data_IF_037966480731
#
_entry.id   IF_037966480731
#
_cell.length_a   1.000
_cell.length_b   1.000
_cell.length_c   1.000
_cell.angle_alpha   90.00
_cell.angle_beta   90.00
_cell.angle_gamma   90.00
#
_symmetry.space_group_name_H-M   'P 1'
#
loop_
_entity.id
_entity.type
_entity.pdbx_description
1 polymer ?
#
# COMPACT_ATOMS: atom_id res chain seq x y z
N UNK A 1 12.38 1.84 18.93
CA UNK A 1 11.07 1.08 18.36
C UNK A 1 10.00 2.02 18.30
N UNK A 2 9.00 1.32 16.78
CA UNK A 2 8.19 2.52 16.40
C UNK A 2 8.80 2.91 14.96
N UNK A 3 8.91 2.44 14.13
CA UNK A 3 9.20 3.11 12.61
C UNK A 3 7.70 2.99 12.22
N UNK A 4 7.58 3.70 11.05
CA UNK A 4 6.70 4.00 10.00
C UNK A 4 7.17 3.60 8.99
N UNK A 5 6.42 2.60 8.04
CA UNK A 5 6.41 2.17 6.35
C UNK A 5 5.34 3.47 5.82
N UNK A 6 5.76 4.33 4.90
CA UNK A 6 5.28 4.28 4.17
C UNK A 6 4.91 4.06 2.50
N UNK A 7 4.19 3.75 1.57
CA UNK A 7 4.22 2.71 0.10
C UNK A 7 3.28 3.69 -0.28
N UNK A 8 3.57 4.13 -1.33
CA UNK A 8 2.66 4.75 -2.52
C UNK A 8 2.79 4.15 -3.93
N UNK A 9 1.74 3.89 -4.47
CA UNK A 9 1.43 2.48 -5.54
C UNK A 9 -0.24 2.56 -6.28
N UNK A 10 -0.37 2.30 -7.07
CA UNK A 10 -1.63 2.19 -8.13
C UNK A 10 -2.63 1.68 -7.14
N UNK A 11 -3.96 1.70 -6.76
CA UNK A 11 -4.89 1.25 -6.93
C UNK A 11 -5.00 0.13 -7.79
N UNK A 12 -5.80 -0.56 -7.46
CA UNK A 12 -6.41 -1.87 -8.37
C UNK A 12 -6.58 -1.01 -9.56
N UNK A 13 -6.52 -2.16 -10.75
CA UNK A 13 -7.34 -1.35 -12.74
C UNK A 13 -7.45 -2.10 -13.04
N UNK A 14 -7.62 -2.07 -14.39
CA UNK A 14 -8.03 -3.28 -15.41
C UNK A 14 -6.88 -2.58 -16.75
N UNK A 15 -5.90 -1.82 -16.52
CA UNK A 15 -5.64 -1.08 -17.83
C UNK A 15 -4.42 -1.97 -17.98
N UNK A 16 -4.36 -3.27 -18.73
CA UNK A 16 -2.82 -4.31 -19.20
C UNK A 16 -2.64 -3.29 -19.47
N UNK A 17 -1.68 -2.20 -20.76
CA UNK A 17 -1.31 -1.36 -21.61
C UNK A 17 0.06 -1.21 -20.74
N UNK A 18 -0.50 -0.78 -19.27
CA UNK A 18 1.06 -1.06 -18.36
C UNK A 18 1.40 -1.80 -18.18
N UNK A 19 1.18 -2.85 -18.21
CA UNK A 19 2.34 -4.29 -18.24
C UNK A 19 2.86 -4.49 -19.77
N UNK A 20 2.42 -4.51 -20.61
CA UNK A 20 3.02 -4.63 -22.13
C UNK A 20 3.62 -3.70 -22.01
N UNK A 21 3.47 -2.15 -22.15
CA UNK A 21 4.22 -0.94 -22.62
C UNK A 21 5.03 -0.64 -21.81
N UNK A 22 4.70 -0.11 -19.90
CA UNK A 22 5.51 0.15 -19.01
C UNK A 22 6.17 -0.60 -18.17
N UNK A 23 6.37 -2.13 -18.53
CA UNK A 23 6.78 -3.39 -17.76
C UNK A 23 5.96 -3.95 -16.19
N UNK A 24 4.89 -2.95 -15.87
CA UNK A 24 4.19 -3.11 -14.56
C UNK A 24 4.06 -4.87 -14.28
N UNK A 25 4.38 -5.43 -13.14
CA UNK A 25 4.27 -6.58 -12.85
C UNK A 25 2.84 -7.04 -12.06
N UNK A 26 2.29 -5.93 -11.51
CA UNK A 26 0.62 -5.86 -11.17
C UNK A 26 -0.11 -4.86 -11.85
N UNK A 27 -0.81 -5.09 -11.13
CA UNK A 27 -2.37 -3.65 -12.04
C UNK A 27 -2.82 -2.81 -10.75
N UNK A 28 -2.06 -2.72 -10.11
CA UNK A 28 -1.87 -2.10 -8.69
C UNK A 28 -1.49 -3.14 -7.44
N UNK A 29 -2.05 -2.95 -6.52
CA UNK A 29 -2.02 -3.37 -4.85
C UNK A 29 -3.25 -3.61 -4.51
N UNK A 30 -4.07 -4.52 -4.39
CA UNK A 30 -5.36 -4.95 -3.64
C UNK A 30 -5.02 -4.91 -2.01
N UNK A 31 -6.14 -4.18 -1.36
CA UNK A 31 -5.75 -4.59 -0.01
C UNK A 31 -5.73 -5.66 1.22
N UNK A 32 -6.49 -7.05 0.31
CA UNK A 32 -5.55 -8.37 1.12
C UNK A 32 -4.03 -8.82 0.73
N UNK A 33 -3.63 -8.53 0.07
CA UNK A 33 -2.77 -8.17 -0.64
C UNK A 33 -1.35 -7.53 0.40
N UNK A 34 -1.76 -6.51 0.55
CA UNK A 34 -0.42 -5.65 1.87
C UNK A 34 -0.71 -6.02 2.65
N UNK A 35 -2.62 -6.15 3.43
CA UNK A 35 -2.46 -6.72 4.74
C UNK A 35 -1.87 -7.91 4.91
N UNK A 36 -1.66 -9.02 3.87
CA UNK A 36 -0.81 -9.85 3.71
C UNK A 36 0.85 -9.75 4.11
N UNK A 37 1.03 -9.08 2.84
CA UNK A 37 2.49 -8.95 3.08
C UNK A 37 3.07 -7.88 4.66
N UNK A 38 2.03 -6.82 4.88
CA UNK A 38 1.82 -6.48 6.37
C UNK A 38 2.22 -7.12 7.21
N UNK A 39 1.04 -8.40 7.40
CA UNK A 39 1.37 -9.30 8.83
C UNK A 39 2.65 -10.06 8.25
N UNK A 40 2.95 -10.70 7.88
CA UNK A 40 3.92 -11.65 7.66
C UNK A 40 5.54 -10.47 7.51
N UNK A 41 5.51 -9.48 7.69
CA UNK A 41 6.62 -8.51 7.78
C UNK A 41 6.46 -8.24 9.58
N UNK A 42 5.31 -8.59 10.23
CA UNK A 42 5.01 -7.68 11.34
C UNK A 42 5.10 -6.88 11.60
N UNK A 43 3.97 -5.72 10.75
CA UNK A 43 3.59 -4.79 10.61
C UNK A 43 2.21 -4.38 10.61
N UNK A 44 1.86 -3.39 11.77
CA UNK A 44 0.25 -3.05 11.95
C UNK A 44 0.04 -2.19 10.56
N UNK A 45 -0.96 -2.91 9.77
CA UNK A 45 -1.48 -1.76 8.43
C UNK A 45 -2.40 -1.31 9.16
N UNK A 46 -2.20 0.21 8.58
CA UNK A 46 -3.70 0.69 8.72
C UNK A 46 -4.93 0.84 7.03
N UNK A 47 -6.05 1.23 7.26
CA UNK A 47 -6.90 1.66 6.22
C UNK A 47 -5.54 2.75 5.42
N UNK A 48 -5.92 2.33 3.70
CA UNK A 48 -5.20 2.94 3.08
C UNK A 48 -6.02 4.13 3.09
N UNK A 49 -5.12 5.12 2.51
CA UNK A 49 -5.98 6.79 1.71
C UNK A 49 -5.70 6.71 0.19
N UNK A 50 -7.11 6.34 -0.09
CA UNK A 50 -6.77 6.93 -1.86
C UNK A 50 -6.52 7.92 -2.02
N UNK A 51 -6.23 8.38 -2.96
CA UNK A 51 -6.25 9.83 -4.05
C UNK A 51 -6.91 9.35 -5.05
N UNK A 52 -8.14 9.80 -6.31
CA UNK A 52 -8.43 10.11 -7.23
C UNK A 52 -8.00 10.36 -7.90
N UNK A 53 -7.45 9.74 -9.34
CA UNK A 53 -7.32 10.75 -10.77
C UNK A 53 -8.82 11.67 -10.81
N UNK A 54 -7.91 12.90 -11.54
CA UNK A 54 -8.80 13.86 -11.92
C UNK A 54 -9.86 13.13 -13.06
N UNK A 55 -11.02 13.29 -13.17
CA UNK A 55 -12.07 12.88 -13.82
C UNK A 55 -11.77 13.33 -15.00
N UNK A 56 -11.05 14.21 -15.56
CA UNK A 56 -10.78 14.52 -17.00
C UNK A 56 -10.10 13.64 -17.77
N UNK A 57 -9.52 12.47 -16.95
CA UNK A 57 -8.53 11.56 -17.60
C UNK A 57 -9.07 10.62 -18.12
N UNK A 58 -9.31 10.17 -19.66
CA UNK A 58 -9.72 8.55 -19.98
C UNK A 58 -9.38 7.49 -19.72
N UNK A 59 -8.16 7.35 -19.20
CA UNK A 59 -7.56 5.83 -18.15
C UNK A 59 -7.50 6.59 -16.80
N UNK A 60 -7.75 6.65 -16.08
CA UNK A 60 -8.45 6.97 -14.64
C UNK A 60 -7.13 5.97 -13.89
N UNK A 61 -6.73 6.55 -13.20
CA UNK A 61 -5.52 5.38 -12.62
C UNK A 61 -5.15 6.50 -11.19
N UNK A 62 -6.00 5.66 -10.28
CA UNK A 62 -6.52 6.00 -8.59
C UNK A 62 -4.58 5.34 -8.20
N UNK A 63 -4.65 6.46 -6.88
CA UNK A 63 -3.24 6.13 -6.28
C UNK A 63 -3.40 5.66 -4.59
N UNK A 64 -2.95 5.06 -4.27
CA UNK A 64 -3.41 4.42 -2.73
C UNK A 64 -2.02 4.94 -2.06
N UNK A 65 -2.31 5.27 -0.84
CA UNK A 65 -1.17 5.56 0.59
C UNK A 65 -1.49 4.62 1.50
N UNK A 66 -0.90 3.82 1.47
CA UNK A 66 -0.08 2.94 2.58
C UNK A 66 0.45 3.26 3.93
N UNK A 67 0.15 3.11 5.11
CA UNK A 67 0.68 3.04 5.96
C UNK A 67 0.72 2.24 7.26
N UNK A 68 1.89 2.09 7.85
CA UNK A 68 1.91 0.47 8.18
C UNK A 68 2.64 1.17 9.40
N UNK A 69 2.88 0.57 10.91
CA UNK A 69 4.08 0.36 12.09
C UNK A 69 4.65 -0.54 12.27
N UNK A 70 5.74 -0.67 12.46
CA UNK A 70 6.47 -1.66 13.37
C UNK A 70 6.23 -1.44 14.96
N UNK A 71 5.51 -2.59 15.38
CA UNK A 71 4.88 -2.92 16.67
C UNK A 71 5.59 -1.89 18.27
N UNK A 72 6.24 -1.21 18.96
CA UNK A 72 7.26 -1.20 19.97
C UNK A 72 7.35 -1.88 20.69
N UNK A 73 8.26 -2.51 20.95
CA UNK A 73 8.74 -3.69 22.01
C UNK A 73 8.08 -2.63 23.18
N UNK A 74 7.40 -3.14 24.04
CA UNK A 74 7.21 -3.45 25.09
C UNK A 74 8.23 -3.03 26.16
N UNK A 75 8.50 -1.79 26.50
CA UNK A 75 9.57 -1.88 27.73
C UNK A 75 9.05 -2.83 29.15
N UNK A 76 9.52 -3.80 29.28
CA UNK A 76 8.92 -4.77 30.65
C UNK A 76 9.55 -3.37 31.70
N UNK A 77 8.40 -2.87 32.71
CA UNK A 77 8.45 -2.44 33.77
C UNK A 77 9.97 -2.79 34.69
N UNK A 78 10.97 -2.13 35.12
CA UNK A 78 11.77 -2.38 36.01
C UNK A 78 11.20 -2.90 37.09
N UNK A 79 11.59 -4.13 37.55
CA UNK A 79 11.21 -4.32 39.11
C UNK A 79 11.68 -3.76 40.24
#
# INVERSE_FOLDING_TARGET
PGGQLLIVDFAPHELEFLRSEYGHLRLGIREDDMREWAQKAGLTLHPPRQLSAPDTLEKRLNVNVWSAQLPAKIKEPAL
#
